data_IF_734420413390
#
_entry.id   IF_734420413390
#
_cell.length_a   1.000
_cell.length_b   1.000
_cell.length_c   1.000
_cell.angle_alpha   90.00
_cell.angle_beta   90.00
_cell.angle_gamma   90.00
#
_symmetry.space_group_name_H-M   'P 1'
#
loop_
_entity.id
_entity.type
_entity.pdbx_description
1 polymer ?
#
# COMPACT_ATOMS: atom_id res chain seq x y z
N UNK A 1 28.16 -3.62 -12.63
CA UNK A 1 27.56 -2.79 -13.01
C UNK A 1 26.22 -2.65 -12.13
N UNK A 2 25.59 -1.66 -11.66
CA UNK A 2 24.71 -1.65 -10.47
C UNK A 2 23.56 -1.67 -11.25
N UNK A 3 22.69 -2.74 -10.72
CA UNK A 3 21.55 -3.31 -10.92
C UNK A 3 20.03 -2.16 -10.74
N UNK A 4 19.72 -1.68 -12.23
CA UNK A 4 18.85 -1.07 -12.31
C UNK A 4 17.55 -1.15 -11.58
N UNK A 5 17.15 -1.93 -10.66
CA UNK A 5 16.50 -2.49 -10.04
C UNK A 5 16.97 -3.58 -9.22
N UNK A 6 16.17 -3.35 -7.90
CA UNK A 6 16.30 -4.23 -6.38
C UNK A 6 14.45 -5.25 -6.28
N UNK A 7 14.21 -6.16 -6.26
CA UNK A 7 13.67 -7.08 -6.39
C UNK A 7 13.14 -7.04 -4.88
N UNK A 8 13.72 -7.18 -3.97
CA UNK A 8 13.82 -7.78 -2.57
C UNK A 8 13.70 -5.83 -1.92
N UNK A 9 13.77 -4.93 -2.24
CA UNK A 9 13.47 -3.94 -2.20
C UNK A 9 12.10 -3.31 -2.25
N UNK A 10 11.49 -3.83 -3.49
CA UNK A 10 10.23 -3.32 -4.53
C UNK A 10 9.02 -3.87 -3.31
N UNK A 11 8.29 -2.83 -3.41
CA UNK A 11 6.75 -2.84 -2.89
C UNK A 11 5.30 -2.85 -4.21
N UNK A 12 5.93 -1.83 -4.93
CA UNK A 12 5.13 -1.22 -5.92
C UNK A 12 6.14 -1.81 -7.27
N UNK A 13 4.99 -2.20 -8.54
CA UNK A 13 5.58 -2.34 -9.73
C UNK A 13 4.26 -1.32 -10.64
N UNK A 14 5.05 -0.54 -11.25
CA UNK A 14 4.19 0.22 -12.25
C UNK A 14 4.29 0.02 -13.68
N UNK A 15 3.32 -0.46 -14.27
CA UNK A 15 3.26 -1.08 -15.68
C UNK A 15 3.09 0.14 -16.81
N UNK A 16 3.87 0.49 -17.68
CA UNK A 16 3.19 0.37 -18.90
C UNK A 16 2.15 -0.13 -19.34
N UNK A 17 1.82 -0.05 -20.53
CA UNK A 17 0.46 -0.74 -21.34
C UNK A 17 1.15 -1.25 -22.61
N UNK A 18 1.16 -0.47 -23.43
CA UNK A 18 1.33 -0.53 -25.14
C UNK A 18 2.96 -1.01 -25.33
N UNK A 19 3.29 -1.76 -26.32
CA UNK A 19 4.60 -2.12 -26.00
C UNK A 19 5.05 -2.92 -24.97
N UNK A 20 4.50 -2.64 -23.67
CA UNK A 20 5.32 -2.94 -22.00
C UNK A 20 4.29 -4.31 -21.40
N UNK A 21 3.38 -4.01 -21.45
CA UNK A 21 2.68 -5.12 -20.24
C UNK A 21 1.69 -5.88 -21.72
N UNK A 22 1.47 -5.63 -22.87
CA UNK A 22 0.60 -5.88 -24.00
C UNK A 22 1.62 -6.21 -25.16
N UNK A 23 1.64 -6.86 -26.60
CA UNK A 23 1.82 -6.83 -27.40
C UNK A 23 0.96 -5.34 -28.40
N UNK A 24 1.61 -4.48 -28.58
CA UNK A 24 0.83 -3.46 -29.79
C UNK A 24 0.56 -2.19 -29.18
N UNK A 25 0.00 -1.22 -29.60
CA UNK A 25 -0.51 -0.11 -29.18
C UNK A 25 -2.11 0.04 -29.68
N UNK A 26 -2.61 0.24 -28.69
CA UNK A 26 -4.36 -0.13 -28.31
C UNK A 26 -4.89 0.83 -29.12
N UNK A 27 -4.34 2.06 -29.74
CA UNK A 27 -4.90 3.81 -30.30
C UNK A 27 -4.74 2.63 -32.27
N UNK A 28 -3.51 1.97 -32.51
CA UNK A 28 -3.02 1.66 -33.79
C UNK A 28 -4.08 0.52 -34.13
N UNK A 29 -4.26 -0.55 -33.25
CA UNK A 29 -5.30 -1.72 -33.45
C UNK A 29 -5.51 -2.54 -32.65
N UNK A 30 -5.72 -3.72 -33.00
CA UNK A 30 -5.47 -4.89 -31.77
C UNK A 30 -4.22 -5.15 -30.89
N UNK A 31 -4.79 -4.96 -29.60
CA UNK A 31 -3.57 -5.57 -29.09
C UNK A 31 -3.54 -7.02 -28.21
N UNK A 32 -2.30 -7.67 -27.54
CA UNK A 32 -2.08 -9.15 -27.12
C UNK A 32 -2.08 -9.06 -25.58
N UNK A 33 -2.79 -9.36 -25.20
CA UNK A 33 -1.77 -9.88 -24.04
C UNK A 33 -1.23 -11.09 -23.60
N UNK A 34 -0.14 -10.59 -22.84
CA UNK A 34 1.37 -11.30 -22.33
C UNK A 34 0.86 -12.64 -21.78
N UNK A 35 0.81 -13.68 -21.69
CA UNK A 35 0.13 -14.45 -20.34
C UNK A 35 1.13 -14.38 -19.58
N UNK A 36 2.37 -14.39 -19.55
CA UNK A 36 3.50 -14.79 -18.35
C UNK A 36 3.94 -12.98 -17.58
N UNK A 37 3.58 -12.22 -18.37
CA UNK A 37 2.86 -10.60 -17.83
C UNK A 37 2.08 -10.75 -16.82
N UNK A 38 0.94 -11.33 -17.06
CA UNK A 38 -0.68 -11.30 -16.16
C UNK A 38 0.20 -12.61 -15.08
N UNK A 39 0.63 -13.48 -15.36
CA UNK A 39 1.21 -14.15 -14.25
C UNK A 39 1.48 -13.50 -12.98
N UNK A 40 2.96 -13.26 -14.12
CA UNK A 40 4.07 -11.99 -12.62
C UNK A 40 2.99 -10.83 -11.94
N UNK A 41 1.82 -10.56 -12.55
CA UNK A 41 1.28 -9.37 -11.90
C UNK A 41 0.51 -10.22 -10.53
N UNK A 42 0.08 -11.77 -10.73
CA UNK A 42 -0.79 -12.35 -9.62
C UNK A 42 0.79 -12.66 -8.72
N UNK A 43 1.69 -12.95 -8.98
CA UNK A 43 3.33 -13.66 -8.08
C UNK A 43 3.65 -12.68 -7.67
N UNK A 44 3.92 -11.24 -8.20
CA UNK A 44 4.21 -10.10 -7.65
C UNK A 44 3.01 -9.77 -6.20
N UNK A 45 2.06 -10.08 -6.57
CA UNK A 45 0.86 -9.86 -5.58
C UNK A 45 1.06 -10.50 -4.34
N UNK A 46 1.14 -11.84 -4.90
CA UNK A 46 1.16 -13.45 -3.60
C UNK A 46 2.67 -12.77 -2.95
N UNK A 47 3.44 -12.63 -3.37
CA UNK A 47 4.57 -11.95 -2.57
C UNK A 47 4.35 -10.46 -2.09
N UNK A 48 3.48 -9.77 -1.81
CA UNK A 48 2.88 -8.83 -1.30
C UNK A 48 3.64 -7.59 -2.02
N UNK A 49 3.84 -7.52 -3.37
CA UNK A 49 4.31 -6.25 -3.83
C UNK A 49 3.32 -5.83 -5.37
N UNK A 50 2.84 -4.82 -4.70
CA UNK A 50 2.09 -4.06 -5.54
C UNK A 50 1.95 -3.63 -6.82
N UNK A 51 0.67 -4.06 -8.08
CA UNK A 51 1.00 -3.52 -9.05
C UNK A 51 0.63 -2.00 -9.41
N UNK A 52 0.44 -1.20 -10.16
CA UNK A 52 -0.14 -0.42 -10.76
C UNK A 52 0.01 0.28 -12.25
N UNK A 53 -0.88 0.76 -12.90
CA UNK A 53 -0.64 1.06 -14.23
C UNK A 53 -0.35 2.28 -14.49
N UNK A 54 0.85 3.37 -14.86
CA UNK A 54 0.79 5.03 -15.72
C UNK A 54 0.49 4.44 -16.68
N UNK A 55 0.13 4.84 -18.06
CA UNK A 55 -0.14 4.44 -19.27
C UNK A 55 -0.83 5.94 -19.96
N UNK A 56 -0.51 6.71 -21.41
CA UNK A 56 -0.67 7.71 -21.90
C UNK A 56 -1.89 6.77 -23.31
N UNK A 57 -3.03 6.60 -22.39
CA UNK A 57 -4.24 6.15 -23.17
C UNK A 57 -5.45 6.56 -22.61
N UNK A 58 -6.71 5.94 -23.47
CA UNK A 58 -7.68 6.24 -23.03
C UNK A 58 -8.49 5.20 -22.13
N UNK A 59 -8.41 5.76 -20.78
CA UNK A 59 -9.07 4.66 -19.97
C UNK A 59 -10.36 3.68 -20.06
N UNK A 60 -11.65 4.65 -21.12
CA UNK A 60 -12.53 3.87 -21.48
C UNK A 60 -11.99 3.22 -22.91
N UNK A 61 -11.20 2.94 -23.20
CA UNK A 61 -10.96 2.51 -24.11
C UNK A 61 -9.89 1.13 -23.68
N UNK A 62 -9.01 1.44 -22.58
CA UNK A 62 -8.06 0.15 -22.00
C UNK A 62 -9.04 -0.83 -21.05
N UNK A 63 -9.90 -0.47 -20.33
CA UNK A 63 -10.78 -0.77 -19.27
C UNK A 63 -11.66 -2.41 -19.78
N UNK A 64 -12.07 -1.96 -20.88
CA UNK A 64 -13.14 -3.23 -21.63
C UNK A 64 -11.89 -4.21 -22.12
N UNK A 65 -10.62 -3.55 -22.52
CA UNK A 65 -9.71 -5.23 -22.85
C UNK A 65 -9.52 -5.78 -21.48
N UNK A 66 -9.28 -5.37 -20.42
CA UNK A 66 -9.22 -6.47 -19.42
C UNK A 66 -10.74 -6.90 -18.88
N UNK A 67 -11.83 -5.98 -19.38
CA UNK A 67 -13.16 -6.75 -18.86
C UNK A 67 -13.54 -7.86 -19.74
N UNK A 68 -13.15 -7.96 -20.89
CA UNK A 68 -12.80 -9.50 -21.45
C UNK A 68 -12.73 -10.53 -21.05
N UNK A 69 -13.51 -11.74 -21.61
CA UNK A 69 -13.66 -13.28 -20.73
C UNK A 69 -11.97 -13.72 -20.89
N UNK A 70 -11.60 -14.07 -19.32
CA UNK A 70 -10.31 -14.51 -19.12
C UNK A 70 -9.93 -13.24 -18.45
N UNK A 71 -9.61 -12.10 -19.00
CA UNK A 71 -8.74 -11.41 -18.68
C UNK A 71 -8.86 -10.20 -16.98
N UNK A 72 -10.95 -10.24 -16.91
CA UNK A 72 -11.33 -9.59 -15.98
C UNK A 72 -10.72 -9.73 -14.25
N UNK A 73 -9.99 -10.86 -14.14
CA UNK A 73 -9.46 -11.25 -12.59
C UNK A 73 -8.28 -10.52 -12.48
N UNK A 74 -7.18 -10.30 -13.48
CA UNK A 74 -5.86 -9.44 -13.15
C UNK A 74 -6.54 -7.93 -13.07
N UNK A 75 -7.60 -7.29 -13.69
CA UNK A 75 -7.45 -6.23 -13.16
C UNK A 75 -7.90 -5.55 -11.90
N UNK A 76 -8.13 -6.27 -10.88
CA UNK A 76 -8.17 -6.39 -9.71
C UNK A 76 -6.93 -6.00 -9.05
N UNK A 77 -5.76 -7.06 -9.23
CA UNK A 77 -4.32 -6.40 -8.78
C UNK A 77 -3.94 -5.11 -9.11
N UNK A 78 -4.36 -4.45 -10.21
CA UNK A 78 -4.44 -2.87 -10.16
C UNK A 78 -4.60 -1.60 -9.53
N UNK A 79 -3.52 -1.15 -8.58
CA UNK A 79 -3.70 -0.48 -7.80
C UNK A 79 -3.53 1.38 -8.24
N UNK A 80 -4.79 2.65 -8.00
CA UNK A 80 -4.27 3.66 -8.29
C UNK A 80 -4.16 3.92 -9.94
N UNK A 81 -4.94 2.88 -11.18
CA UNK A 81 -4.47 3.05 -12.26
C UNK A 81 -4.57 4.66 -12.72
N UNK A 82 -3.16 5.08 -13.32
CA UNK A 82 -3.64 5.95 -14.24
C UNK A 82 -3.34 5.86 -15.26
N UNK A 83 -4.34 6.41 -16.13
CA UNK A 83 -4.50 5.90 -17.69
C UNK A 83 -5.32 7.58 -17.93
N UNK A 84 -4.69 8.18 -18.72
CA UNK A 84 -4.68 9.50 -19.35
C UNK A 84 -3.73 9.92 -20.38
N UNK A 85 -3.46 11.26 -20.93
CA UNK A 85 -2.37 11.64 -22.42
C UNK A 85 -1.67 12.54 -21.15
N UNK A 86 -2.16 12.64 -20.03
CA UNK A 86 -0.98 13.51 -19.63
C UNK A 86 0.45 13.02 -19.22
N UNK A 87 1.79 13.90 -19.11
CA UNK A 87 2.81 13.79 -18.83
C UNK A 87 2.95 12.52 -17.85
N UNK A 88 3.53 11.65 -17.92
CA UNK A 88 3.72 10.72 -16.42
C UNK A 88 4.64 10.76 -15.33
N UNK A 89 5.57 11.86 -15.21
CA UNK A 89 6.48 12.03 -14.49
C UNK A 89 5.61 12.35 -12.81
N UNK A 90 4.72 13.33 -13.25
CA UNK A 90 3.50 13.83 -11.78
C UNK A 90 2.70 12.56 -11.62
N UNK A 91 2.37 11.73 -12.51
CA UNK A 91 1.52 11.09 -12.41
C UNK A 91 1.97 9.70 -11.55
N UNK A 92 3.18 9.51 -11.71
CA UNK A 92 3.88 8.35 -11.02
C UNK A 92 4.20 8.83 -9.70
N UNK A 93 4.75 10.07 -9.82
CA UNK A 93 4.69 10.60 -8.17
C UNK A 93 3.47 10.83 -7.58
N UNK A 94 2.55 10.95 -7.85
CA UNK A 94 0.91 11.09 -7.53
C UNK A 94 0.33 9.76 -6.93
N UNK A 95 0.72 8.23 -7.86
CA UNK A 95 0.64 7.15 -7.34
C UNK A 95 1.11 6.66 -6.37
N UNK A 96 2.87 6.92 -6.07
CA UNK A 96 3.99 6.50 -5.07
C UNK A 96 3.25 7.25 -4.11
N UNK A 97 2.77 8.19 -4.00
CA UNK A 97 2.53 9.33 -2.37
C UNK A 97 1.05 8.37 -2.25
N UNK A 98 0.37 8.51 -3.50
CA UNK A 98 -1.24 8.00 -2.76
C UNK A 98 -0.91 6.65 -1.96
N UNK A 99 -0.22 5.66 -2.55
CA UNK A 99 0.14 4.63 -1.59
C UNK A 99 1.07 4.32 -0.71
N UNK A 100 1.61 6.05 0.12
CA UNK A 100 2.44 6.17 0.74
C UNK A 100 3.65 5.66 0.68
N UNK A 101 4.33 5.45 -0.42
CA UNK A 101 5.79 4.50 -0.48
C UNK A 101 6.61 5.34 -0.68
N UNK A 102 8.45 4.81 -0.82
CA UNK A 102 8.97 5.39 -1.20
C UNK A 102 9.63 5.26 -2.80
N UNK A 103 10.56 6.21 -3.54
CA UNK A 103 10.50 5.90 -4.54
C UNK A 103 11.54 4.92 -5.03
N UNK A 104 12.56 4.53 -3.99
CA UNK A 104 13.41 3.80 -4.05
C UNK A 104 12.85 2.25 -3.74
N UNK A 105 11.81 2.49 -3.23
CA UNK A 105 10.54 1.15 -3.01
C UNK A 105 9.91 0.09 -4.50
N UNK A 106 9.65 1.37 -5.83
CA UNK A 106 9.26 1.40 -6.93
C UNK A 106 9.90 1.09 -8.01
N UNK A 107 9.50 -0.01 -9.14
CA UNK A 107 9.89 0.22 -10.35
C UNK A 107 8.71 0.59 -11.26
N UNK A 108 9.54 1.11 -11.85
CA UNK A 108 8.69 1.47 -13.42
C UNK A 108 8.77 0.93 -14.59
N UNK A 109 8.31 -0.17 -15.14
CA UNK A 109 8.30 -0.51 -16.78
C UNK A 109 7.63 0.26 -17.77
N UNK A 110 8.57 0.18 -18.59
CA UNK A 110 7.98 1.38 -19.88
C UNK A 110 9.09 0.72 -21.02
N UNK A 111 8.25 1.36 -22.17
CA UNK A 111 9.30 0.85 -23.43
C UNK A 111 9.95 2.03 -23.71
N UNK A 112 9.49 3.20 -23.58
CA UNK A 112 10.03 4.11 -23.90
C UNK A 112 10.98 4.99 -22.79
N UNK A 113 12.17 5.77 -23.28
CA UNK A 113 13.44 5.97 -22.75
C UNK A 113 13.35 7.76 -22.04
N UNK A 114 12.45 8.11 -23.33
CA UNK A 114 12.08 9.55 -22.49
C UNK A 114 11.60 9.58 -21.76
N UNK A 115 9.72 8.41 -21.35
CA UNK A 115 9.15 8.74 -20.32
C UNK A 115 10.02 7.66 -19.07
N UNK A 116 10.69 7.27 -19.05
CA UNK A 116 11.86 6.88 -17.89
C UNK A 116 12.44 7.76 -17.68
N UNK A 117 13.05 9.09 -18.47
CA UNK A 117 13.70 9.97 -17.67
C UNK A 117 12.85 11.08 -16.88
N UNK A 118 11.79 11.25 -18.02
CA UNK A 118 10.63 12.51 -17.93
C UNK A 118 10.45 12.02 -15.83
N UNK A 119 9.89 10.69 -16.04
CA UNK A 119 9.90 9.59 -14.23
C UNK A 119 11.02 10.34 -13.94
N UNK A 120 12.18 10.24 -13.88
CA UNK A 120 13.48 10.12 -12.73
C UNK A 120 13.52 11.84 -12.69
N UNK A 121 12.91 12.87 -13.32
CA UNK A 121 13.07 13.69 -13.05
C UNK A 121 11.94 14.20 -12.06
N UNK A 122 11.38 13.95 -11.94
CA UNK A 122 10.30 13.92 -10.97
C UNK A 122 10.40 12.90 -9.48
N UNK A 123 10.81 11.59 -9.78
CA UNK A 123 11.27 10.62 -9.04
C UNK A 123 12.05 9.78 -8.94
N UNK A 124 13.95 11.34 -8.34
CA UNK A 124 15.08 10.78 -8.79
C UNK A 124 15.54 9.28 -8.04
N UNK A 125 14.48 8.70 -7.15
CA UNK A 125 15.26 7.28 -6.66
C UNK A 125 14.23 6.13 -7.20
N UNK A 126 13.33 6.43 -8.35
CA UNK A 126 12.77 5.28 -8.80
C UNK A 126 13.57 4.28 -9.87
N UNK A 127 13.54 3.04 -9.10
CA UNK A 127 13.98 2.10 -10.34
C UNK A 127 13.18 1.79 -11.40
N UNK A 128 13.80 1.41 -12.81
CA UNK A 128 13.22 1.26 -13.75
C UNK A 128 13.52 0.39 -14.54
N UNK A 129 13.24 -0.10 -15.32
CA UNK A 129 13.66 -1.51 -16.17
C UNK A 129 12.14 -1.19 -17.52
N UNK A 130 13.42 -1.84 -18.63
CA UNK A 130 12.49 -1.99 -19.74
C UNK A 130 11.83 -3.29 -20.20
N UNK A 131 10.58 -3.46 -21.10
CA UNK A 131 10.24 -4.62 -21.06
C UNK A 131 10.95 -5.90 -21.25
N UNK A 132 12.10 -5.62 -21.89
CA UNK A 132 13.00 -7.02 -21.92
C UNK A 132 13.99 -7.65 -20.50
N UNK A 133 13.38 -6.72 -19.76
CA UNK A 133 14.20 -6.68 -18.39
C UNK A 133 12.92 -7.93 -17.56
N UNK A 134 11.58 -7.64 -18.10
CA UNK A 134 10.80 -8.13 -17.14
C UNK A 134 10.58 -9.66 -17.21
N UNK A 135 11.65 -10.52 -17.95
CA UNK A 135 11.95 -11.79 -17.18
C UNK A 135 12.71 -11.90 -16.09
N UNK A 136 13.34 -11.16 -16.11
CA UNK A 136 14.76 -10.76 -15.18
C UNK A 136 13.82 -11.14 -13.81
N UNK A 137 13.08 -9.89 -13.85
CA UNK A 137 11.87 -9.48 -12.27
C UNK A 137 11.39 -11.00 -12.59
N UNK A 138 10.62 -11.46 -13.24
CA UNK A 138 10.48 -12.78 -12.62
C UNK A 138 10.80 -13.96 -12.23
N UNK A 139 12.28 -13.95 -12.45
CA UNK A 139 13.19 -15.03 -12.24
C UNK A 139 13.73 -14.50 -10.87
N UNK A 140 13.79 -13.11 -10.69
CA UNK A 140 15.10 -12.88 -9.24
C UNK A 140 13.73 -12.75 -8.23
N UNK A 141 11.93 -13.07 -8.57
CA UNK A 141 11.37 -13.13 -7.89
C UNK A 141 11.21 -14.50 -6.15
N UNK A 142 11.84 -14.96 -6.79
CA UNK A 142 12.25 -15.70 -5.44
C UNK A 142 13.08 -15.54 -4.47
N UNK A 143 14.03 -14.11 -4.56
CA UNK A 143 15.03 -13.49 -3.72
C UNK A 143 13.73 -13.30 -2.57
N UNK A 144 12.46 -12.81 -3.22
CA UNK A 144 11.57 -12.33 -2.09
C UNK A 144 11.15 -13.41 -1.32
N UNK A 145 11.58 -13.42 -0.07
CA UNK A 145 10.64 -14.77 0.73
C UNK A 145 9.43 -14.35 1.55
N UNK A 146 8.80 -12.94 1.06
CA UNK A 146 7.55 -13.16 1.72
C UNK A 146 6.17 -13.68 0.65
N UNK A 147 5.37 -14.27 1.42
CA UNK A 147 3.85 -14.61 0.63
C UNK A 147 2.66 -14.11 1.41
N UNK A 148 1.62 -13.57 0.64
CA UNK A 148 0.26 -13.16 0.96
C UNK A 148 -0.70 -13.83 0.55
N UNK A 149 -0.78 -15.13 0.62
CA UNK A 149 -1.66 -16.03 -0.08
C UNK A 149 -3.24 -15.45 0.31
N UNK A 150 -3.53 -14.33 0.89
CA UNK A 150 -4.85 -13.55 1.20
C UNK A 150 -4.86 -12.74 0.73
N UNK A 151 -4.09 -12.29 -0.23
CA UNK A 151 -4.09 -11.02 -0.66
C UNK A 151 -4.36 -9.85 0.65
N UNK A 152 -3.80 -10.17 1.63
CA UNK A 152 -4.37 -9.05 2.59
C UNK A 152 -3.62 -7.51 2.28
N UNK A 153 -2.48 -7.41 1.46
CA UNK A 153 -1.66 -5.66 1.19
C UNK A 153 -3.11 -5.60 0.09
N UNK A 154 -3.19 -6.72 -0.87
CA UNK A 154 -3.98 -5.97 -1.82
C UNK A 154 -5.13 -5.43 -1.29
N UNK A 155 -6.04 -5.84 -0.45
CA UNK A 155 -7.00 -5.99 0.83
C UNK A 155 -7.26 -4.12 0.78
N UNK A 156 -5.73 -4.00 1.99
CA UNK A 156 -5.31 -2.90 2.48
C UNK A 156 -5.37 -1.89 1.59
N UNK A 157 -4.44 -1.61 0.36
CA UNK A 157 -4.24 -0.76 -0.89
C UNK A 157 -5.23 -0.87 -1.76
N UNK A 158 -7.04 -1.10 -1.54
CA UNK A 158 -7.79 -0.90 -1.94
C UNK A 158 -8.44 -0.27 -0.87
N UNK A 159 -8.73 -0.15 0.41
CA UNK A 159 -9.05 0.44 0.98
C UNK A 159 -8.43 1.84 1.09
N UNK A 160 -7.07 1.83 1.13
CA UNK A 160 -6.61 3.08 0.76
C UNK A 160 -6.98 4.08 -0.53
N UNK A 161 -6.76 3.10 -1.44
CA UNK A 161 -7.77 3.45 -2.97
C UNK A 161 -8.73 4.14 -2.88
N UNK A 162 -9.87 3.36 -1.92
CA UNK A 162 -11.28 3.74 -2.37
C UNK A 162 -11.38 5.02 -1.23
N UNK A 163 -10.80 5.14 -0.03
CA UNK A 163 -10.54 6.44 0.60
C UNK A 163 -10.35 7.53 0.24
N UNK A 164 -8.72 7.36 -1.06
CA UNK A 164 -8.56 8.50 -1.34
C UNK A 164 -9.67 9.18 -2.64
N UNK A 165 -10.24 7.85 -2.79
CA UNK A 165 -11.29 8.55 -4.50
C UNK A 165 -12.53 9.27 -3.46
N UNK A 166 -13.10 8.83 -2.37
CA UNK A 166 -14.23 9.83 -1.53
C UNK A 166 -13.59 10.92 -1.27
N UNK A 167 -12.21 10.95 -1.01
CA UNK A 167 -11.38 12.14 0.00
C UNK A 167 -11.32 13.11 -1.30
N UNK A 168 -11.04 12.80 -2.62
CA UNK A 168 -11.11 13.91 -3.64
C UNK A 168 -12.57 14.64 -4.52
N UNK A 169 -13.69 13.78 -3.80
CA UNK A 169 -14.68 14.08 -4.26
C UNK A 169 -15.68 15.14 -3.30
N UNK A 170 -15.54 14.76 -1.96
CA UNK A 170 -15.40 15.74 -0.43
C UNK A 170 -14.36 16.82 -0.83
N UNK A 171 -15.09 18.37 -0.62
CA UNK A 171 -14.39 19.12 -0.81
C UNK A 171 -14.06 19.63 0.98
N UNK A 172 -13.77 18.80 1.96
CA UNK A 172 -13.72 19.06 3.22
C UNK A 172 -12.72 18.87 3.55
N UNK A 173 -12.15 20.00 4.80
CA UNK A 173 -10.40 20.14 5.47
C UNK A 173 -10.39 18.27 5.44
N UNK A 174 -9.16 17.82 5.88
CA UNK A 174 -8.56 17.13 6.07
C UNK A 174 -9.23 16.70 7.55
N UNK A 175 -9.27 17.30 8.45
CA UNK A 175 -9.77 17.00 9.53
C UNK A 175 -11.62 16.35 9.89
N UNK A 176 -12.03 17.58 8.95
CA UNK A 176 -13.49 16.91 8.43
C UNK A 176 -13.59 15.92 8.04
N UNK A 177 -12.72 15.15 6.91
CA UNK A 177 -12.82 13.98 6.67
C UNK A 177 -12.29 12.72 7.13
N UNK A 178 -11.28 13.07 8.13
CA UNK A 178 -11.13 12.48 9.62
C UNK A 178 -12.16 11.89 10.41
N UNK A 179 -13.02 12.79 10.77
CA UNK A 179 -13.92 12.20 11.74
C UNK A 179 -15.27 12.11 11.03
N UNK A 180 -15.64 11.99 9.75
CA UNK A 180 -16.30 11.50 8.79
C UNK A 180 -15.98 9.86 8.33
N UNK A 181 -14.73 9.84 8.67
CA UNK A 181 -14.22 8.44 8.24
C UNK A 181 -14.57 7.08 9.85
N UNK A 182 -14.53 7.65 10.55
CA UNK A 182 -14.86 7.08 11.94
C UNK A 182 -14.41 6.05 12.55
N UNK A 183 -12.79 6.63 12.69
CA UNK A 183 -11.71 5.64 13.27
C UNK A 183 -11.57 5.60 14.37
N UNK A 184 -11.83 3.87 14.53
CA UNK A 184 -11.84 3.36 15.74
C UNK A 184 -10.46 2.30 15.94
N UNK A 185 -9.87 2.32 17.59
CA UNK A 185 -8.11 1.41 17.14
C UNK A 185 -8.93 0.78 18.83
N UNK A 186 -7.88 -0.42 18.58
CA UNK A 186 -7.83 -1.40 20.01
C UNK A 186 -6.33 -1.55 20.19
N UNK A 187 -6.25 -1.59 21.80
CA UNK A 187 -4.88 -1.44 22.11
C UNK A 187 -4.84 -3.02 22.56
N UNK A 188 -4.00 -4.13 21.99
CA UNK A 188 -3.68 -5.24 23.24
C UNK A 188 -2.80 -5.76 23.49
N UNK A 189 -3.34 -6.28 24.67
CA UNK A 189 -1.53 -7.16 25.16
C UNK A 189 -1.21 -8.15 24.94
N UNK A 190 -2.08 -9.06 24.12
CA UNK A 190 -1.61 -10.33 23.71
C UNK A 190 -0.82 -10.57 22.79
N UNK A 191 0.79 -9.83 23.12
CA UNK A 191 1.40 -9.58 22.04
C UNK A 191 2.11 -11.46 21.45
N UNK A 192 2.67 -12.39 22.04
CA UNK A 192 2.85 -13.47 22.43
C UNK A 192 2.42 -14.12 21.18
N UNK A 193 1.31 -14.13 21.04
CA UNK A 193 0.45 -14.97 19.98
C UNK A 193 0.21 -14.19 18.90
N UNK A 194 0.49 -13.17 18.99
CA UNK A 194 0.65 -12.43 17.29
C UNK A 194 2.62 -11.75 16.94
N UNK A 195 3.01 -12.63 17.75
CA UNK A 195 4.37 -12.13 17.59
C UNK A 195 5.14 -12.34 16.24
N UNK A 196 4.72 -12.74 15.27
CA UNK A 196 4.90 -13.29 13.97
C UNK A 196 4.52 -11.97 12.94
N UNK A 197 2.75 -11.83 13.11
CA UNK A 197 2.57 -9.90 13.03
C UNK A 197 3.35 -9.19 13.31
N UNK A 198 3.79 -9.21 14.78
CA UNK A 198 4.42 -8.05 15.39
C UNK A 198 5.96 -7.89 14.40
N UNK A 199 7.10 -9.00 14.31
CA UNK A 199 8.02 -9.43 13.83
C UNK A 199 8.07 -8.46 12.34
N UNK A 200 6.74 -9.32 11.56
CA UNK A 200 6.97 -8.78 10.27
C UNK A 200 6.25 -6.91 9.85
N UNK A 201 5.55 -6.59 11.11
CA UNK A 201 5.53 -5.28 10.85
C UNK A 201 6.57 -4.36 10.90
N UNK A 202 7.39 -4.73 12.25
CA UNK A 202 8.49 -4.03 12.39
C UNK A 202 9.71 -4.17 11.35
N UNK A 203 10.03 -5.52 10.66
CA UNK A 203 10.86 -5.40 9.53
C UNK A 203 10.09 -4.87 8.17
N UNK A 204 9.12 -4.21 8.08
CA UNK A 204 8.59 -3.95 6.57
C UNK A 204 8.33 -2.23 7.38
N UNK A 205 8.53 -2.43 8.50
CA UNK A 205 7.87 -0.65 8.97
C UNK A 205 8.86 0.34 8.60
N UNK A 206 8.88 1.69 8.06
CA UNK A 206 10.49 1.82 7.44
C UNK A 206 10.02 3.85 8.19
N UNK A 207 8.77 4.33 7.53
CA UNK A 207 8.58 5.79 7.59
C UNK A 207 8.08 6.09 8.05
N UNK A 208 7.01 5.22 9.51
CA UNK A 208 6.61 5.20 10.65
C UNK A 208 7.14 4.54 11.83
N UNK A 209 8.44 4.51 11.93
CA UNK A 209 9.11 3.50 12.80
C UNK A 209 10.35 4.30 13.35
N UNK A 210 9.51 5.19 14.64
CA UNK A 210 10.05 6.36 15.32
C UNK A 210 11.71 5.98 16.09
N UNK A 211 11.40 4.55 16.48
CA UNK A 211 12.85 4.24 17.06
C UNK A 211 14.39 3.63 16.29
N UNK A 212 13.59 2.92 14.77
CA UNK A 212 14.22 2.38 14.12
C UNK A 212 14.93 0.97 14.55
N UNK A 213 14.33 0.21 15.41
CA UNK A 213 14.96 -0.97 16.10
C UNK A 213 13.70 -1.80 15.31
N UNK A 214 14.88 -2.93 14.76
CA UNK A 214 14.88 -4.26 14.12
C UNK A 214 15.32 -5.57 15.23
N UNK A 215 14.79 -5.50 16.44
CA UNK A 215 15.13 -6.68 17.09
C UNK A 215 14.33 -8.13 16.64
N UNK A 216 15.45 -9.08 17.43
CA UNK A 216 14.93 -10.35 16.97
C UNK A 216 13.40 -11.02 17.64
N UNK A 217 12.58 -12.00 17.01
CA UNK A 217 11.65 -12.44 17.90
C UNK A 217 11.88 -12.84 19.30
N UNK A 218 13.33 -13.32 19.29
CA UNK A 218 13.60 -14.01 20.67
C UNK A 218 13.83 -12.83 21.54
N UNK A 219 14.43 -11.22 20.98
CA UNK A 219 14.75 -10.10 22.22
C UNK A 219 12.99 -9.84 22.31
N UNK A 220 11.99 -9.75 21.32
CA UNK A 220 10.85 -9.76 21.63
C UNK A 220 10.08 -10.11 22.74
N UNK A 221 10.40 -11.61 23.08
CA UNK A 221 9.68 -12.69 23.62
C UNK A 221 10.46 -12.01 25.58
N UNK A 222 11.50 -11.34 25.02
CA UNK A 222 11.61 -10.72 26.63
C UNK A 222 11.25 -9.59 26.97
N UNK A 223 10.32 -8.80 26.13
CA UNK A 223 9.71 -7.57 26.72
C UNK A 223 8.27 -8.43 26.68
N UNK A 224 8.06 -9.00 26.23
CA UNK A 224 6.26 -9.84 26.33
C UNK A 224 6.03 -10.29 28.28
N UNK A 225 7.45 -10.61 28.09
CA UNK A 225 7.64 -11.87 29.51
C UNK A 225 7.73 -11.28 30.77
N UNK A 226 8.48 -10.07 30.70
CA UNK A 226 8.91 -9.02 31.70
C UNK A 226 8.02 -7.97 31.75
N UNK A 227 6.81 -8.49 32.13
CA UNK A 227 5.65 -7.41 32.73
C UNK A 227 6.10 -6.43 33.74
N UNK A 228 7.09 -6.62 34.51
CA UNK A 228 7.10 -5.84 35.49
C UNK A 228 8.00 -4.44 35.34
N UNK A 229 8.77 -4.59 34.24
CA UNK A 229 9.72 -3.68 33.80
C UNK A 229 8.89 -2.90 32.27
N UNK A 230 8.51 -3.81 31.62
CA UNK A 230 7.44 -3.38 29.88
C UNK A 230 6.17 -3.35 30.03
N UNK A 231 5.51 -2.35 29.47
CA UNK A 231 4.63 -2.60 28.81
C UNK A 231 4.45 -2.66 27.23
N UNK A 232 3.91 -3.91 26.80
CA UNK A 232 3.88 -3.91 25.29
C UNK A 232 2.80 -4.06 24.50
N UNK A 233 2.28 -3.53 23.57
CA UNK A 233 0.86 -3.75 23.09
C UNK A 233 0.97 -3.55 21.56
N UNK A 234 0.32 -4.25 20.95
CA UNK A 234 -0.11 -3.94 19.65
C UNK A 234 -1.29 -2.79 19.40
N UNK A 235 -1.62 -2.52 18.07
CA UNK A 235 -2.82 -1.56 17.63
C UNK A 235 -3.41 -2.14 16.58
N UNK A 236 -4.62 -2.08 16.37
CA UNK A 236 -5.92 -2.73 15.65
C UNK A 236 -6.55 -1.65 14.93
N UNK A 237 -7.04 -1.03 14.19
CA UNK A 237 -7.49 -0.38 13.54
C UNK A 237 -8.26 -0.51 12.53
N UNK A 238 -9.45 -0.15 12.50
CA UNK A 238 -10.56 -0.03 11.57
C UNK A 238 -11.23 1.69 11.15
N UNK A 239 -12.21 1.81 10.23
CA UNK A 239 -12.70 2.66 9.82
C UNK A 239 -14.03 2.25 8.63
N UNK A 240 -14.93 3.27 8.79
CA UNK A 240 -16.28 3.10 7.53
C UNK A 240 -15.82 2.28 6.21
N UNK A 241 -14.31 2.51 6.06
CA UNK A 241 -13.93 1.64 4.32
C UNK A 241 -13.60 0.12 5.13
N UNK A 242 -13.08 0.19 6.23
CA UNK A 242 -12.43 -1.17 6.56
C UNK A 242 -11.73 -1.50 7.42
N UNK A 243 -11.25 -2.33 7.71
CA UNK A 243 -9.58 -2.97 8.81
C UNK A 243 -8.55 -3.07 8.18
N UNK A 244 -7.37 -2.54 9.09
CA UNK A 244 -6.03 -2.04 8.40
C UNK A 244 -5.20 -3.51 9.80
N UNK A 245 -6.08 -4.07 10.49
CA UNK A 245 -5.71 -5.40 10.91
C UNK A 245 -4.36 -4.63 12.46
N UNK A 246 -3.40 -5.28 12.43
CA UNK A 246 -2.36 -5.09 13.22
C UNK A 246 -1.47 -4.41 12.23
N UNK A 247 -1.90 -2.78 12.48
CA UNK A 247 -1.16 -1.05 12.52
C UNK A 247 -0.25 -0.86 13.24
N UNK A 248 0.11 -1.34 13.85
CA UNK A 248 0.90 -0.27 15.20
C UNK A 248 1.31 -1.44 16.44
N UNK A 249 2.33 -0.78 17.07
CA UNK A 249 3.34 -1.81 18.30
C UNK A 249 4.10 -0.62 18.72
N UNK A 250 3.59 -0.91 20.23
CA UNK A 250 4.92 -0.43 21.07
C UNK A 250 5.63 -0.90 22.02
N UNK A 251 6.72 -0.88 22.79
CA UNK A 251 7.10 -1.28 24.01
C UNK A 251 7.45 -0.26 24.90
N UNK A 252 6.86 0.42 25.74
CA UNK A 252 7.29 0.94 27.09
C UNK A 252 7.79 0.45 28.28
N UNK A 253 9.30 0.97 28.26
CA UNK A 253 10.10 0.42 29.47
C UNK A 253 9.32 1.47 30.61
N UNK A 254 8.23 0.69 31.62
CA UNK A 254 7.70 1.73 32.95
C UNK A 254 8.71 2.88 33.47
N UNK A 255 10.11 1.62 33.77
CA UNK A 255 10.99 2.40 35.18
C UNK A 255 11.31 3.70 34.40
N UNK A 256 11.63 3.88 33.14
CA UNK A 256 12.38 5.17 32.77
C UNK A 256 11.55 5.77 31.89
N UNK A 257 10.04 5.51 31.81
CA UNK A 257 8.74 6.08 31.18
C UNK A 257 9.55 6.08 29.72
N UNK A 258 10.36 5.05 29.29
CA UNK A 258 11.11 5.19 27.73
C UNK A 258 10.32 4.31 26.70
N UNK A 259 10.24 4.86 25.06
CA UNK A 259 9.29 4.11 24.41
C UNK A 259 10.72 3.02 23.73
N UNK A 260 10.88 1.58 24.13
CA UNK A 260 11.94 1.08 23.22
C UNK A 260 11.65 0.64 21.80
N UNK A 261 10.03 0.63 21.36
CA UNK A 261 9.39 0.36 20.13
C UNK A 261 8.68 1.17 20.04
N UNK A 262 8.41 2.26 18.94
CA UNK A 262 7.08 2.89 18.67
C UNK A 262 6.81 2.84 17.25
N UNK A 263 6.16 2.18 16.64
CA UNK A 263 5.89 2.47 15.13
C UNK A 263 4.58 1.69 14.74
N UNK A 264 4.34 2.18 13.40
CA UNK A 264 3.32 1.75 12.85
C UNK A 264 2.76 1.83 11.35
N UNK A 265 2.44 0.99 10.69
CA UNK A 265 2.10 0.81 9.23
C UNK A 265 1.75 1.95 8.54
N UNK A 266 2.43 2.36 7.87
CA UNK A 266 2.38 2.84 6.26
C UNK A 266 1.25 3.45 5.93
N UNK A 267 0.37 2.60 6.20
CA UNK A 267 -1.27 2.00 5.74
C UNK A 267 -1.83 3.36 6.15
N UNK A 268 -1.47 3.26 7.79
CA UNK A 268 -2.36 4.30 8.37
C UNK A 268 -1.64 5.94 8.51
N UNK A 269 -1.04 6.25 7.68
CA UNK A 269 -0.05 7.41 7.50
C UNK A 269 -0.98 8.57 7.61
N UNK A 270 -1.15 9.62 8.15
CA UNK A 270 -2.22 11.05 8.14
C UNK A 270 -3.31 10.63 8.43
N UNK A 271 -3.18 9.62 9.69
CA UNK A 271 -4.66 9.04 9.84
C UNK A 271 -4.79 9.60 11.80
N UNK A 272 -3.40 10.21 12.14
CA UNK A 272 -3.28 10.44 13.48
C UNK A 272 -3.35 9.40 14.57
N UNK A 273 -3.12 7.87 14.31
CA UNK A 273 -3.35 6.78 15.48
C UNK A 273 -1.95 7.54 15.87
N UNK A 274 -1.07 7.41 15.39
CA UNK A 274 0.17 7.67 16.27
C UNK A 274 0.38 8.36 17.22
N UNK A 275 -0.07 9.56 17.29
CA UNK A 275 0.03 11.02 18.25
C UNK A 275 -1.23 10.46 18.73
N UNK A 276 -2.65 9.92 18.71
CA UNK A 276 -3.54 9.46 19.69
C UNK A 276 -2.79 8.82 20.51
N UNK A 277 -1.75 7.23 20.34
CA UNK A 277 -1.20 6.50 21.20
C UNK A 277 -0.16 6.85 22.28
N UNK A 278 0.38 7.89 21.40
CA UNK A 278 1.33 8.48 22.51
C UNK A 278 0.91 9.33 23.51
N UNK A 279 -0.31 9.79 22.81
CA UNK A 279 -1.31 10.88 23.70
C UNK A 279 -1.71 10.03 25.06
N UNK A 280 -2.05 8.78 24.58
CA UNK A 280 -2.87 7.78 25.31
C UNK A 280 -1.87 7.22 26.72
N UNK A 281 -0.16 7.10 25.92
CA UNK A 281 0.43 6.90 27.03
C UNK A 281 1.50 7.33 27.61
N UNK A 282 0.52 8.80 27.81
CA UNK A 282 1.00 10.16 28.42
C UNK A 282 2.36 10.57 28.10
N UNK A 283 2.55 10.42 26.49
CA UNK A 283 3.75 11.14 26.17
C UNK A 283 5.26 10.68 26.51
N UNK A 284 5.27 9.45 26.91
CA UNK A 284 6.69 9.08 27.13
C UNK A 284 7.93 9.34 26.72
N UNK A 285 9.19 9.75 26.89
CA UNK A 285 10.74 9.66 26.27
C UNK A 285 10.34 8.71 25.09
N UNK A 286 10.65 9.25 24.29
CA UNK A 286 11.45 8.65 22.54
C UNK A 286 12.38 9.21 22.58
N UNK A 287 13.08 8.16 21.98
CA UNK A 287 14.70 8.73 20.62
C UNK A 287 14.11 8.42 19.45
N UNK A 288 13.75 9.66 18.66
CA UNK A 288 13.47 9.45 17.47
C UNK A 288 14.43 9.70 16.53
N UNK A 289 14.46 8.30 15.91
CA UNK A 289 15.60 8.31 14.96
C UNK A 289 15.20 8.56 13.30
N UNK A 290 15.73 9.75 12.90
CA UNK A 290 15.28 10.25 11.42
C UNK A 290 15.81 9.30 10.44
N UNK A 291 15.15 9.27 9.49
CA UNK A 291 13.89 10.22 8.76
C UNK A 291 12.59 9.82 9.47
N UNK A 292 11.51 10.07 9.75
CA UNK A 292 10.51 9.89 10.30
C UNK A 292 9.84 10.52 9.26
N UNK A 293 8.28 10.38 8.84
CA UNK A 293 7.31 10.91 8.10
C UNK A 293 5.97 11.63 8.66
N UNK A 294 6.19 11.14 10.15
CA UNK A 294 5.10 12.24 10.90
C UNK A 294 5.49 12.65 12.25
N UNK A 295 5.58 13.69 12.86
CA UNK A 295 5.52 14.46 14.08
C UNK A 295 4.48 14.06 15.30
N UNK A 296 5.16 13.83 16.41
CA UNK A 296 4.37 13.19 17.41
C UNK A 296 3.55 14.80 18.54
N UNK A 297 2.75 14.90 18.83
CA UNK A 297 1.91 15.64 19.52
C UNK A 297 0.99 16.96 19.33
N UNK A 298 0.25 16.11 17.78
CA UNK A 298 -0.56 16.48 17.52
C UNK A 298 -1.68 15.79 18.37
N UNK A 299 -3.05 16.96 17.71
CA UNK A 299 -4.55 16.62 18.36
C UNK A 299 -4.92 15.26 17.77
N UNK A 300 -5.55 14.59 18.05
CA UNK A 300 -6.34 13.46 17.03
C UNK A 300 -7.43 13.17 17.95
N UNK A 301 -8.39 13.63 18.15
CA UNK A 301 -10.09 14.01 18.64
C UNK A 301 -10.98 13.44 17.55
N UNK A 302 -10.58 13.05 16.36
CA UNK A 302 -11.62 11.77 16.04
C UNK A 302 -11.36 10.94 15.99
N UNK A 303 -10.36 10.23 16.68
CA UNK A 303 -10.24 8.47 16.99
C UNK A 303 -10.75 7.79 17.94
N UNK A 304 -11.48 6.73 17.83
CA UNK A 304 -12.41 6.28 19.14
C UNK A 304 -11.72 5.27 19.48
N UNK A 305 -10.57 4.97 20.77
CA UNK A 305 -10.84 3.27 21.60
C UNK A 305 -11.62 3.15 22.03
N UNK A 306 -11.84 2.10 21.60
CA UNK A 306 -12.61 0.37 22.02
C UNK A 306 -11.91 -0.75 22.49
N UNK A 307 -12.98 -1.52 23.39
CA UNK A 307 -12.19 -2.47 23.88
C UNK A 307 -12.02 -3.69 23.29
N UNK A 308 -12.85 -3.63 22.24
CA UNK A 308 -12.35 -4.88 21.21
C UNK A 308 -12.70 -4.76 19.39
N UNK A 309 -11.73 -4.86 18.78
CA UNK A 309 -12.12 -5.25 17.70
C UNK A 309 -11.47 -6.54 17.09
N UNK A 310 -12.20 -7.67 16.31
CA UNK A 310 -11.62 -8.83 15.55
C UNK A 310 -10.55 -8.61 14.71
N UNK A 311 -9.64 -9.71 14.96
CA UNK A 311 -8.88 -9.77 14.16
C UNK A 311 -9.43 -10.68 12.69
N UNK A 312 -10.42 -9.59 12.18
CA UNK A 312 -11.24 -10.30 11.13
C UNK A 312 -10.49 -10.46 10.00
N UNK A 313 -10.47 -11.09 8.76
CA UNK A 313 -10.01 -10.73 7.68
C UNK A 313 -10.63 -9.51 7.14
N UNK A 314 -9.67 -9.12 6.47
CA UNK A 314 -9.53 -8.01 5.64
C UNK A 314 -10.61 -8.06 4.54
N UNK A 315 -12.13 -7.40 4.68
CA UNK A 315 -12.70 -7.26 3.74
C UNK A 315 -13.20 -5.84 3.21
N UNK A 316 -12.77 -5.81 2.02
CA UNK A 316 -13.30 -4.42 0.97
C UNK A 316 -14.71 -3.82 2.08
N UNK A 317 -15.41 -3.62 2.32
CA UNK A 317 -16.61 -3.11 1.88
C UNK A 317 -16.91 -3.26 0.45
N UNK A 318 -18.02 -3.29 -0.16
CA UNK A 318 -18.32 -3.62 -1.51
C UNK A 318 -19.39 -2.22 -1.61
N UNK A 319 -18.43 -0.96 -2.31
CA UNK A 319 -19.50 -0.20 -2.83
C UNK A 319 -20.81 -0.73 -3.95
N UNK A 320 -21.83 -0.28 -3.31
CA UNK A 320 -22.63 -0.95 -4.47
C UNK A 320 -22.72 -0.58 -5.66
N UNK A 321 -22.87 -1.97 -6.03
CA UNK A 321 -22.89 -2.40 -7.06
C UNK A 321 -22.70 -1.01 -8.38
N UNK A 322 -21.87 -0.02 -9.08
CA UNK A 322 -22.05 0.53 -10.13
C UNK A 322 -23.01 -0.07 -11.15
N UNK A 323 -24.28 0.10 -11.05
CA UNK A 323 -25.26 -0.10 -12.46
C UNK A 323 -24.77 0.90 -13.61
N UNK A 324 -24.13 0.51 -14.62
CA UNK A 324 -23.49 1.11 -15.66
C UNK A 324 -24.71 1.07 -16.87
N UNK A 325 -25.34 2.19 -16.25
CA UNK A 325 -26.82 2.22 -17.55
C UNK A 325 -26.22 2.32 -19.06
N UNK A 326 -26.36 1.30 -20.00
CA UNK A 326 -25.44 1.70 -21.37
C UNK A 326 -26.40 2.33 -21.95
N UNK A 327 -26.58 3.31 -21.83
CA UNK A 327 -27.38 4.36 -22.93
C UNK A 327 -26.65 4.11 -24.45
N UNK A 328 -27.43 2.99 -24.73
CA UNK A 328 -26.76 3.03 -26.62
C UNK A 328 -27.38 3.50 -27.58
N UNK A 329 -27.63 4.68 -28.56
CA UNK A 329 -28.83 4.40 -29.48
C UNK A 329 -28.14 3.56 -30.88
N UNK A 330 -28.56 2.65 -30.62
CA UNK A 330 -28.96 1.68 -31.42
C UNK A 330 -29.20 -0.17 -31.00
N UNK A 331 -30.21 -0.22 -31.80
CA UNK A 331 -30.96 -1.68 -31.49
C UNK A 331 -30.03 -2.73 -31.35
N UNK A 332 -30.53 -3.57 -30.09
CA UNK A 332 -29.80 -4.85 -29.92
C UNK A 332 -30.69 -5.79 -30.13
N UNK A 333 -31.30 -5.70 -31.59
CA UNK A 333 -31.93 -6.68 -32.03
C UNK A 333 -31.20 -6.77 -33.23
N UNK A 334 -30.45 -7.68 -33.89
CA UNK A 334 -29.69 -8.13 -34.85
C UNK A 334 -28.79 -8.98 -34.81
N UNK A 335 -28.69 -10.38 -34.14
CA UNK A 335 -27.58 -11.43 -34.12
C UNK A 335 -27.63 -11.95 -33.04
#
# INVERSE_FOLDING_TARGET
MKKDFDITKTKLVIWDLDETFWDGTLSEGSIKFNPEHLQLVEDLTLKGIMNSICSKNDHSAVLPQFLTQGYRKYWQYFLFPSINWAPKGERVKSIISSMNLREENVIIIDDNEANINEIKYYCPNIMSALPEQIAKIAEELYLVNSYDFEFTRLKQYKILELKNKEKLKTNCSNEEFLRKSEIKICIKKDCLENINRIDELIHRTNQLNFTKKRDSKEDLKKYFEDKSTYDSAYIIAEDKYGSYGICGFYVLNKTCKTLEHFLFSCRIMNMGIEDFVFSYLEKPHINIVLPVSSFLGGTSNWIKLVDNLDLKPIEVKKQASINILFKGACDLYSV
#
